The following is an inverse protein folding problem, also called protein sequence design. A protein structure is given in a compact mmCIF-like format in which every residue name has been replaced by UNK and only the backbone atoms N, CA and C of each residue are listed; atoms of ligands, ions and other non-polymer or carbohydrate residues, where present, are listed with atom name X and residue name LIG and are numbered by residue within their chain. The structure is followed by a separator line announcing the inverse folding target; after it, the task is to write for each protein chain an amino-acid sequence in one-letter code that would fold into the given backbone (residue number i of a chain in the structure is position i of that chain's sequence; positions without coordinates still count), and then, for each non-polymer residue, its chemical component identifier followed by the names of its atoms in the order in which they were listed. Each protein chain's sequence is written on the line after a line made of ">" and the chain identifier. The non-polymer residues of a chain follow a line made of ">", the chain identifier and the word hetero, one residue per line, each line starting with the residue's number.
data_IF_898666266149
#
_entry.id   IF_898666266149
#
_cell.length_a   1.000
_cell.length_b   1.000
_cell.length_c   1.000
_cell.angle_alpha   90.00
_cell.angle_beta   90.00
_cell.angle_gamma   90.00
#
_symmetry.space_group_name_H-M   'P 1'
#
loop_
_entity.id
_entity.type
_entity.pdbx_description
1 polymer ?
#
# COMPACT_ATOMS: atom_id res chain seq x y z
N UNK A 1 27.59 -2.12 7.19
CA UNK A 1 28.68 -1.45 6.96
C UNK A 1 29.62 -1.13 7.38
N UNK A 2 30.86 -0.50 7.26
CA UNK A 2 31.73 0.73 7.82
C UNK A 2 31.93 -0.26 9.48
N UNK A 3 31.38 -1.30 9.74
CA UNK A 3 32.01 -1.55 11.25
C UNK A 3 32.62 -2.94 10.54
N UNK A 4 34.42 -2.15 10.93
CA UNK A 4 35.69 -2.71 11.09
C UNK A 4 35.81 -3.47 12.60
N UNK A 5 34.72 -3.06 13.48
CA UNK A 5 34.80 -3.93 14.82
C UNK A 5 33.72 -4.34 15.05
N UNK A 6 33.23 -5.76 15.35
CA UNK A 6 32.31 -6.06 16.03
C UNK A 6 32.33 -6.50 17.01
N UNK A 7 31.01 -6.91 18.39
CA UNK A 7 31.60 -7.21 19.42
C UNK A 7 31.68 -8.67 19.38
N UNK A 8 32.39 -9.33 20.13
CA UNK A 8 32.67 -10.92 19.98
C UNK A 8 31.26 -11.81 20.17
N UNK A 9 30.14 -11.48 20.79
CA UNK A 9 29.22 -12.32 20.62
C UNK A 9 28.48 -12.40 18.90
N UNK A 10 29.08 -11.40 18.28
CA UNK A 10 28.16 -10.95 17.08
C UNK A 10 29.19 -11.78 15.96
N UNK A 11 30.67 -11.84 16.52
CA UNK A 11 32.13 -12.45 15.72
C UNK A 11 31.60 -14.15 15.48
N UNK A 12 30.87 -14.56 16.98
CA UNK A 12 30.95 -15.88 17.29
C UNK A 12 29.80 -16.19 16.40
N UNK A 13 28.68 -15.48 16.43
CA UNK A 13 27.12 -15.65 15.39
C UNK A 13 27.43 -15.84 14.51
N UNK A 14 28.34 -14.90 13.71
CA UNK A 14 28.93 -14.71 12.49
C UNK A 14 29.72 -16.05 11.67
N UNK A 15 30.52 -16.62 12.55
CA UNK A 15 31.48 -17.82 12.74
C UNK A 15 30.31 -18.83 12.65
N UNK A 16 29.59 -18.96 13.84
CA UNK A 16 28.55 -20.33 13.41
C UNK A 16 27.83 -20.49 12.38
N UNK A 17 26.93 -19.61 12.17
CA UNK A 17 26.36 -19.31 10.94
C UNK A 17 27.00 -20.18 9.58
N UNK A 18 28.10 -19.49 8.90
CA UNK A 18 29.46 -19.89 8.44
C UNK A 18 29.59 -21.20 8.39
N UNK A 19 29.98 -21.65 9.36
CA UNK A 19 30.60 -23.07 9.33
C UNK A 19 29.73 -23.90 9.25
N UNK A 20 27.93 -23.63 9.57
CA UNK A 20 26.52 -24.27 9.27
C UNK A 20 26.51 -24.47 7.23
N UNK A 21 27.30 -23.71 6.58
CA UNK A 21 26.91 -23.12 5.37
C UNK A 21 26.14 -22.13 5.27
N UNK A 22 25.58 -21.33 6.15
CA UNK A 22 24.74 -20.11 5.70
C UNK A 22 25.12 -18.87 5.15
N UNK A 23 24.92 -18.32 3.75
CA UNK A 23 25.38 -17.55 2.89
C UNK A 23 25.35 -16.53 3.86
N UNK A 24 27.02 -16.23 3.75
CA UNK A 24 27.17 -15.31 4.71
C UNK A 24 27.99 -14.19 3.83
N UNK A 25 27.49 -12.65 3.74
CA UNK A 25 28.43 -11.66 2.68
C UNK A 25 28.55 -10.13 3.45
N UNK A 26 30.08 -9.97 3.23
CA UNK A 26 30.66 -8.52 3.11
C UNK A 26 30.64 -7.81 2.48
N UNK A 27 30.30 -6.52 3.02
CA UNK A 27 30.24 -5.29 1.78
C UNK A 27 31.47 -4.85 1.88
N UNK A 28 32.29 -4.68 0.86
CA UNK A 28 33.79 -3.65 0.86
C UNK A 28 34.37 -4.55 1.85
N UNK A 29 34.52 -5.16 3.07
CA UNK A 29 35.43 -5.39 3.79
C UNK A 29 35.09 -6.62 4.60
N UNK A 30 36.32 -7.43 5.60
CA UNK A 30 35.27 -8.06 6.56
C UNK A 30 36.18 -7.32 7.45
N UNK A 31 35.34 -7.36 8.72
CA UNK A 31 35.96 -7.11 10.17
C UNK A 31 37.26 -7.27 10.44
N UNK A 32 37.94 -6.07 10.91
CA UNK A 32 39.05 -6.31 11.82
C UNK A 32 39.72 -7.06 13.04
N UNK A 33 38.70 -6.44 13.44
CA UNK A 33 38.76 -7.13 14.96
C UNK A 33 37.62 -6.99 15.81
N UNK A 34 38.03 -7.36 17.15
CA UNK A 34 36.80 -7.39 17.98
C UNK A 34 36.51 -5.64 18.40
N UNK A 35 35.35 -5.22 19.35
CA UNK A 35 35.16 -3.93 19.93
C UNK A 35 35.82 -4.36 21.06
N UNK A 36 35.27 -5.31 22.13
CA UNK A 36 36.10 -5.59 22.83
C UNK A 36 37.75 -6.05 23.10
N UNK A 37 38.52 -5.97 24.20
CA UNK A 37 39.68 -6.39 24.44
C UNK A 37 40.17 -7.53 24.30
N UNK A 38 39.71 -8.68 23.47
CA UNK A 38 39.25 -10.37 23.56
C UNK A 38 39.86 -10.77 22.08
N UNK A 39 41.08 -11.39 21.96
CA UNK A 39 41.46 -11.64 20.71
C UNK A 39 40.31 -12.85 19.68
N UNK A 40 40.40 -12.15 18.69
CA UNK A 40 39.42 -13.00 17.68
C UNK A 40 39.85 -13.28 16.65
N UNK A 41 40.89 -13.88 16.87
CA UNK A 41 41.78 -13.96 15.66
C UNK A 41 41.46 -15.08 15.05
N UNK A 42 41.07 -16.58 15.81
CA UNK A 42 40.61 -17.67 15.36
C UNK A 42 39.02 -17.40 14.30
N UNK A 43 38.41 -16.77 14.98
CA UNK A 43 36.22 -16.20 14.64
C UNK A 43 36.68 -15.44 13.42
N UNK A 44 38.03 -14.72 13.13
CA UNK A 44 38.05 -14.03 11.45
C UNK A 44 38.46 -14.49 10.90
N UNK A 45 39.30 -15.69 11.12
CA UNK A 45 39.88 -16.61 10.52
C UNK A 45 39.07 -17.14 9.55
N UNK A 46 38.21 -17.93 10.24
CA UNK A 46 37.07 -19.30 10.16
C UNK A 46 35.88 -17.85 9.36
N UNK A 47 35.80 -17.08 9.35
CA UNK A 47 34.50 -15.87 8.55
C UNK A 47 35.33 -15.53 7.48
N UNK A 48 36.58 -15.07 6.97
CA UNK A 48 37.17 -14.54 6.29
C UNK A 48 37.52 -16.18 5.24
N UNK A 49 37.36 -17.37 5.62
CA UNK A 49 37.34 -18.86 4.98
C UNK A 49 36.34 -19.05 4.24
N UNK A 50 34.92 -18.94 4.68
CA UNK A 50 33.97 -19.70 5.03
C UNK A 50 32.49 -18.44 4.29
N UNK A 51 33.25 -16.78 4.70
CA UNK A 51 31.96 -16.16 4.12
C UNK A 51 32.74 -15.07 2.78
N UNK A 52 31.56 -14.70 1.65
CA UNK A 52 32.08 -14.01 0.52
C UNK A 52 31.81 -12.38 1.18
N UNK A 53 33.09 -12.10 0.62
CA UNK A 53 33.05 -10.16 0.64
C UNK A 53 33.55 -10.31 -0.92
N UNK A 54 32.65 -8.52 -1.39
CA UNK A 54 32.34 -7.80 -2.71
C UNK A 54 32.57 -6.74 -2.59
N UNK A 55 32.80 -5.68 -3.75
CA UNK A 55 32.32 -4.55 -2.85
C UNK A 55 30.66 -4.30 -3.77
N UNK A 56 30.42 -3.14 -3.07
CA UNK A 56 28.93 -2.59 -2.69
C UNK A 56 28.49 -2.96 -4.48
N UNK A 57 29.76 -2.25 -5.14
CA UNK A 57 29.11 -1.96 -7.10
C UNK A 57 28.94 -3.65 -7.75
N UNK A 58 29.41 -4.16 -7.12
CA UNK A 58 29.26 -5.95 -7.46
C UNK A 58 28.15 -6.40 -6.62
N UNK A 59 27.67 -5.80 -6.09
CA UNK A 59 26.39 -6.35 -5.08
C UNK A 59 25.25 -6.69 -6.09
N UNK A 60 24.74 -5.95 -6.98
CA UNK A 60 23.51 -6.28 -7.36
C UNK A 60 23.65 -7.26 -9.01
N UNK A 61 25.11 -7.21 -9.20
CA UNK A 61 25.10 -8.37 -9.74
C UNK A 61 25.66 -9.43 -9.48
N UNK A 62 26.30 -9.58 -8.11
CA UNK A 62 25.75 -10.82 -7.38
C UNK A 62 24.86 -11.06 -7.33
N UNK A 63 24.07 -10.41 -6.40
CA UNK A 63 22.40 -11.49 -6.51
C UNK A 63 21.96 -11.85 -7.68
N UNK A 64 21.58 -10.96 -8.47
CA UNK A 64 21.12 -11.45 -9.76
C UNK A 64 21.85 -13.05 -10.50
N UNK A 65 23.08 -12.77 -10.34
CA UNK A 65 24.08 -14.14 -10.50
C UNK A 65 23.55 -15.44 -9.45
N UNK A 66 23.35 -14.77 -8.34
CA UNK A 66 22.78 -16.26 -7.47
C UNK A 66 21.25 -16.36 -7.51
N UNK A 67 20.59 -15.91 -8.45
CA UNK A 67 19.19 -16.15 -8.74
C UNK A 67 18.36 -15.32 -7.78
N UNK A 68 19.15 -14.70 -6.70
CA UNK A 68 18.02 -14.21 -5.40
C UNK A 68 16.98 -13.29 -5.74
N UNK A 69 16.96 -12.53 -6.55
CA UNK A 69 15.94 -11.56 -7.09
C UNK A 69 14.55 -12.25 -7.58
N UNK A 70 13.67 -11.54 -6.51
CA UNK A 70 12.20 -12.92 -6.56
C UNK A 70 11.19 -11.99 -7.38
N UNK A 71 11.93 -10.88 -8.25
CA UNK A 71 10.79 -10.14 -9.06
C UNK A 71 11.68 -9.04 -9.85
N UNK A 72 11.56 -9.42 -11.05
CA UNK A 72 12.44 -9.20 -12.00
C UNK A 72 11.51 -7.52 -12.90
N UNK A 73 11.87 -6.36 -12.77
CA UNK A 73 11.30 -5.96 -13.27
C UNK A 73 12.19 -5.48 -14.96
N UNK A 74 10.61 -5.51 -16.18
CA UNK A 74 11.21 -5.25 -17.54
C UNK A 74 12.08 -4.12 -17.82
N UNK A 75 11.33 -3.48 -17.14
CA UNK A 75 11.77 -2.15 -17.99
C UNK A 75 13.23 -1.84 -16.83
N UNK A 76 13.79 -0.75 -17.33
CA UNK A 76 15.41 -0.79 -17.16
C UNK A 76 15.17 0.40 -15.77
N UNK A 77 13.88 0.77 -15.58
CA UNK A 77 13.70 2.13 -14.14
C UNK A 77 13.97 1.10 -13.18
N UNK A 78 15.02 1.99 -12.30
CA UNK A 78 14.63 1.32 -10.84
C UNK A 78 13.32 1.87 -10.25
N UNK A 79 12.66 1.21 -9.82
CA UNK A 79 11.88 1.47 -8.57
C UNK A 79 12.43 1.45 -7.00
N UNK A 80 12.98 2.57 -6.45
CA UNK A 80 13.23 2.42 -5.01
C UNK A 80 12.38 1.76 -3.83
N UNK A 81 11.06 2.46 -4.40
CA UNK A 81 10.51 2.19 -3.50
C UNK A 81 9.14 0.85 -3.30
N UNK A 82 9.39 -0.03 -4.69
CA UNK A 82 8.63 -1.13 -4.58
C UNK A 82 9.56 -1.97 -3.83
N UNK A 83 8.52 -2.65 -2.49
CA UNK A 83 8.96 -3.43 -1.89
C UNK A 83 8.06 -4.86 -2.30
N UNK A 84 9.22 -5.82 -2.33
CA UNK A 84 8.75 -7.38 -2.21
C UNK A 84 8.55 -8.05 -0.83
N UNK A 85 7.75 -8.61 -0.34
CA UNK A 85 7.86 -9.60 0.47
C UNK A 85 7.16 -10.78 0.24
N UNK A 86 8.04 -12.16 0.63
CA UNK A 86 7.30 -13.47 0.39
C UNK A 86 7.32 -14.02 1.47
N UNK A 87 6.62 -15.08 1.40
CA UNK A 87 5.84 -15.68 2.54
C UNK A 87 5.61 -17.35 1.67
N UNK A 88 6.30 -18.45 2.66
CA UNK A 88 5.99 -19.45 2.43
C UNK A 88 5.34 -20.19 3.57
N UNK A 89 4.26 -20.81 3.07
CA UNK A 89 3.28 -21.82 3.96
C UNK A 89 3.60 -23.25 3.10
N UNK A 90 2.78 -24.42 3.90
CA UNK A 90 2.99 -25.71 3.79
C UNK A 90 2.88 -26.00 2.60
N UNK A 91 1.73 -25.30 1.83
CA UNK A 91 0.72 -25.69 0.59
C UNK A 91 0.83 -24.62 -0.23
N UNK A 92 1.02 -23.21 0.28
CA UNK A 92 1.22 -22.10 -0.59
C UNK A 92 2.04 -21.28 -0.74
N UNK A 93 2.52 -20.44 -1.44
CA UNK A 93 3.02 -18.86 -1.04
C UNK A 93 2.40 -17.79 -1.46
N UNK A 94 2.68 -17.09 -0.81
CA UNK A 94 2.28 -15.39 -0.75
C UNK A 94 3.16 -14.66 -1.38
N UNK A 95 3.07 -13.86 -1.88
CA UNK A 95 3.91 -12.39 -2.18
C UNK A 95 3.14 -11.03 -2.21
N UNK A 96 3.46 -10.10 -1.48
CA UNK A 96 3.03 -8.87 -1.20
C UNK A 96 3.74 -7.71 -1.77
N UNK A 97 3.91 -6.76 -3.19
CA UNK A 97 4.01 -6.42 -3.70
C UNK A 97 3.37 -5.04 -3.45
N UNK A 98 4.10 -3.87 -2.54
CA UNK A 98 3.78 -2.44 -1.77
C UNK A 98 4.57 -1.37 -2.78
N UNK A 99 4.32 -0.61 -3.12
CA UNK A 99 4.53 0.92 -3.26
C UNK A 99 4.69 2.12 -2.53
N UNK A 100 5.86 1.86 -2.44
CA UNK A 100 5.84 2.73 -0.61
C UNK A 100 6.34 4.54 -0.97
N UNK A 101 6.27 5.02 -2.43
CA UNK A 101 6.22 6.14 -3.23
C UNK A 101 5.12 6.68 -2.40
N UNK A 102 5.39 8.12 -1.75
CA UNK A 102 4.10 8.69 -1.97
C UNK A 102 3.52 9.98 -3.12
N UNK A 103 4.05 9.58 -4.04
CA UNK A 103 3.78 10.01 -5.18
C UNK A 103 4.14 9.77 -6.38
N UNK A 104 4.76 8.29 -7.10
CA UNK A 104 4.82 7.94 -7.92
C UNK A 104 3.94 6.52 -8.43
N UNK A 105 3.50 6.46 -9.49
CA UNK A 105 2.55 5.27 -9.20
C UNK A 105 3.49 4.02 -9.99
N UNK A 106 3.58 2.83 -10.18
CA UNK A 106 4.34 1.93 -10.78
C UNK A 106 3.06 0.64 -11.86
N UNK A 107 3.87 1.11 -12.83
CA UNK A 107 2.91 0.55 -14.25
C UNK A 107 3.75 -0.03 -14.73
N UNK A 108 4.03 -1.33 -14.56
CA UNK A 108 5.13 -2.48 -15.75
C UNK A 108 4.94 -3.79 -15.30
N UNK A 109 5.04 -4.54 -16.26
CA UNK A 109 5.56 -5.58 -16.43
C UNK A 109 6.37 -6.58 -15.65
N UNK A 110 6.28 -7.34 -14.71
CA UNK A 110 7.05 -7.78 -13.73
C UNK A 110 7.16 -9.51 -14.25
N UNK A 111 8.14 -9.98 -14.13
CA UNK A 111 7.97 -11.56 -14.13
C UNK A 111 9.00 -11.75 -12.40
N UNK A 112 8.53 -13.30 -12.31
CA UNK A 112 9.22 -13.81 -10.98
C UNK A 112 10.04 -14.92 -11.14
N UNK A 113 11.09 -15.28 -10.33
CA UNK A 113 11.92 -16.36 -10.26
C UNK A 113 11.74 -17.34 -9.99
N UNK A 114 10.94 -17.87 -8.88
CA UNK A 114 10.75 -19.11 -8.22
C UNK A 114 8.87 -18.78 -7.57
N UNK A 115 8.30 -17.91 -8.07
CA UNK A 115 6.87 -17.68 -7.73
C UNK A 115 6.02 -17.69 -8.98
N UNK A 116 5.15 -18.37 -8.92
CA UNK A 116 4.19 -18.38 -10.05
C UNK A 116 2.53 -18.24 -9.78
N UNK A 117 2.30 -16.67 -9.92
CA UNK A 117 0.70 -16.56 -9.01
C UNK A 117 0.02 -17.18 -9.73
N UNK A 118 -0.94 -18.00 -9.07
CA UNK A 118 -2.28 -18.27 -9.49
C UNK A 118 -3.44 -17.11 -9.40
N UNK A 119 -2.96 -16.49 -8.53
CA UNK A 119 -4.58 -15.61 -7.58
C UNK A 119 -4.11 -14.41 -7.47
N UNK A 120 -4.77 -13.68 -6.68
CA UNK A 120 -4.90 -12.35 -6.21
C UNK A 120 -5.64 -12.40 -5.00
N UNK A 121 -5.04 -12.06 -4.13
CA UNK A 121 -6.23 -11.99 -2.53
C UNK A 121 -6.40 -10.43 -2.12
N UNK A 122 -7.80 -10.13 -2.52
CA UNK A 122 -7.97 -8.71 -1.88
C UNK A 122 -8.21 -8.53 -0.32
N UNK A 123 -7.37 -8.31 0.70
CA UNK A 123 -7.63 -8.60 1.58
C UNK A 123 -8.52 -7.61 2.49
N UNK A 124 -9.30 -7.02 1.90
CA UNK A 124 -10.25 -5.91 2.11
C UNK A 124 -11.68 -6.52 2.55
N UNK A 125 -11.91 -7.03 1.20
CA UNK A 125 -13.15 -8.17 0.81
C UNK A 125 -12.70 -9.05 1.61
N UNK A 126 -11.77 -9.95 1.78
CA UNK A 126 -11.38 -10.87 2.10
C UNK A 126 -12.25 -11.89 0.63
N UNK A 127 -11.70 -11.52 -0.45
CA UNK A 127 -11.70 -12.51 -1.62
C UNK A 127 -10.65 -12.76 -2.68
N UNK A 128 -10.56 -13.87 -3.28
CA UNK A 128 -9.79 -14.25 -4.13
C UNK A 128 -9.82 -14.11 -5.33
N UNK A 129 -9.28 -13.47 -6.63
CA UNK A 129 -9.75 -13.23 -7.52
C UNK A 129 -9.27 -14.54 -8.37
N UNK A 130 -8.93 -15.32 -9.64
CA UNK A 130 -8.22 -15.81 -10.27
C UNK A 130 -7.31 -15.21 -11.03
N UNK A 131 -5.96 -15.32 -11.35
CA UNK A 131 -5.13 -14.58 -12.16
C UNK A 131 -5.38 -15.52 -13.49
N UNK A 132 -5.49 -14.85 -14.93
CA UNK A 132 -5.25 -15.70 -16.25
C UNK A 132 -3.93 -16.21 -16.56
N UNK A 133 -3.91 -17.59 -16.57
CA UNK A 133 -2.87 -18.60 -16.37
C UNK A 133 -1.80 -18.24 -17.35
N UNK A 134 -1.86 -17.56 -18.73
CA UNK A 134 -0.93 -17.54 -19.94
C UNK A 134 -0.24 -16.39 -19.82
N UNK A 135 0.36 -15.88 -18.53
CA UNK A 135 1.06 -15.05 -18.96
C UNK A 135 2.54 -14.69 -18.56
N UNK A 136 3.47 -14.94 -19.13
CA UNK A 136 4.79 -14.93 -19.26
C UNK A 136 5.27 -13.85 -18.06
N UNK A 137 4.28 -12.69 -17.82
CA UNK A 137 4.46 -11.09 -17.11
C UNK A 137 3.21 -10.95 -16.25
N UNK A 138 3.43 -10.55 -15.43
CA UNK A 138 2.16 -9.85 -14.52
C UNK A 138 2.48 -8.10 -14.58
N UNK A 139 1.49 -8.09 -15.06
CA UNK A 139 1.54 -6.29 -14.91
C UNK A 139 1.26 -5.77 -13.91
N UNK A 140 2.23 -5.06 -13.29
CA UNK A 140 2.17 -4.81 -12.07
C UNK A 140 1.57 -2.89 -12.01
N UNK A 141 0.27 -2.91 -11.59
CA UNK A 141 -0.51 -1.49 -11.42
C UNK A 141 -0.57 -1.42 -10.22
N UNK A 142 0.30 -0.20 -9.41
CA UNK A 142 0.08 0.02 -7.87
C UNK A 142 0.37 1.93 -7.77
N UNK A 143 -0.78 2.35 -7.34
CA UNK A 143 -1.12 3.66 -7.02
C UNK A 143 -0.08 3.89 -6.15
N UNK A 144 0.60 5.09 -5.88
CA UNK A 144 1.45 5.44 -4.34
C UNK A 144 0.43 4.65 -3.16
N UNK A 145 1.32 4.00 -2.46
CA UNK A 145 0.97 3.38 -0.96
C UNK A 145 -0.22 1.69 -0.74
N UNK A 146 -0.36 2.02 -2.51
CA UNK A 146 -0.80 0.63 -2.70
C UNK A 146 -0.08 -0.86 -2.65
N UNK A 147 -0.86 -1.94 -2.12
CA UNK A 147 -0.40 -3.04 -2.15
C UNK A 147 -1.18 -4.32 -3.14
N UNK A 148 -0.37 -5.13 -3.16
CA UNK A 148 -1.08 -6.56 -4.20
C UNK A 148 -0.53 -7.59 -3.48
N UNK A 149 -1.60 -8.51 -3.10
CA UNK A 149 -0.78 -9.82 -2.15
C UNK A 149 -1.15 -11.11 -3.65
N UNK A 150 -0.48 -11.62 -3.92
CA UNK A 150 -0.42 -12.38 -4.70
C UNK A 150 -0.03 -13.83 -4.16
N UNK A 151 -0.81 -14.95 -4.82
CA UNK A 151 -1.29 -16.32 -4.11
C UNK A 151 -0.60 -17.36 -5.09
N UNK A 152 0.26 -18.03 -4.76
CA UNK A 152 0.24 -19.57 -5.50
C UNK A 152 0.31 -21.11 -5.25
N UNK A 153 0.26 -21.70 -5.64
CA UNK A 153 0.10 -23.25 -4.62
C UNK A 153 -1.78 -23.69 -4.40
N UNK A 154 -2.89 -22.54 -4.86
CA UNK A 154 -4.50 -22.76 -4.33
C UNK A 154 -4.75 -23.09 -5.49
N UNK A 155 -6.12 -24.16 -5.57
CA UNK A 155 -6.58 -24.15 -6.64
C UNK A 155 -7.51 -23.03 -6.99
N UNK A 156 -7.82 -22.50 -8.16
CA UNK A 156 -8.50 -21.15 -8.50
C UNK A 156 -9.66 -21.88 -9.20
N UNK A 157 -10.19 -23.20 -9.17
CA UNK A 157 -11.72 -23.37 -10.17
C UNK A 157 -12.36 -22.81 -9.26
N UNK A 158 -13.18 -22.41 -10.40
CA UNK A 158 -14.50 -21.93 -9.92
C UNK A 158 -14.51 -20.58 -9.62
N UNK A 159 -13.40 -20.33 -9.15
CA UNK A 159 -13.41 -18.60 -8.57
C UNK A 159 -13.24 -17.28 -9.62
N UNK A 160 -13.86 -16.64 -8.84
CA UNK A 160 -13.88 -14.95 -9.69
C UNK A 160 -12.19 -14.62 -10.40
N UNK A 161 -12.61 -14.66 -11.71
CA UNK A 161 -11.41 -13.86 -12.43
C UNK A 161 -11.50 -12.09 -12.07
N UNK A 162 -10.83 -11.46 -11.55
CA UNK A 162 -11.18 -10.00 -11.45
C UNK A 162 -11.79 -9.40 -13.26
N UNK A 163 -12.72 -9.00 -12.92
CA UNK A 163 -13.14 -8.34 -13.89
C UNK A 163 -12.95 -7.15 -14.49
N UNK A 164 -12.25 -6.28 -13.80
CA UNK A 164 -12.04 -4.73 -14.08
C UNK A 164 -10.46 -4.92 -13.95
N UNK A 165 -10.21 -4.40 -15.37
CA UNK A 165 -8.96 -4.14 -16.22
C UNK A 165 -8.92 -2.44 -15.16
N UNK A 166 -8.45 -1.59 -13.86
CA UNK A 166 -8.18 -0.35 -13.62
C UNK A 166 -7.85 0.35 -15.23
N UNK A 167 -7.21 -0.09 -15.95
CA UNK A 167 -6.64 0.77 -16.77
C UNK A 167 -6.90 1.27 -18.00
N UNK A 168 -8.77 0.98 -18.21
CA UNK A 168 -9.67 1.06 -18.76
C UNK A 168 -10.71 1.96 -18.53
N UNK A 169 -10.18 3.49 -17.93
CA UNK A 169 -10.99 4.06 -17.40
C UNK A 169 -11.44 5.23 -18.69
N UNK A 170 -12.42 4.88 -19.07
CA UNK A 170 -12.72 5.54 -20.33
C UNK A 170 -13.63 7.19 -20.16
N UNK A 171 -14.13 7.29 -19.19
CA UNK A 171 -15.02 8.58 -18.46
C UNK A 171 -14.46 9.02 -17.56
N UNK A 172 -14.53 9.96 -17.03
CA UNK A 172 -14.60 10.67 -15.49
C UNK A 172 -15.21 11.81 -15.45
N UNK A 173 -16.27 11.97 -14.44
CA UNK A 173 -17.02 12.94 -14.28
C UNK A 173 -16.82 13.56 -12.78
N UNK A 174 -16.37 14.71 -12.45
CA UNK A 174 -16.56 15.70 -11.15
C UNK A 174 -17.64 15.47 -10.50
N UNK A 175 -18.18 15.45 -8.99
CA UNK A 175 -19.10 15.69 -8.44
C UNK A 175 -19.06 16.80 -7.92
N UNK A 176 -20.30 17.56 -8.56
CA UNK A 176 -19.86 19.11 -8.71
C UNK A 176 -21.10 19.09 -7.48
N UNK A 177 -22.00 18.59 -7.19
CA UNK A 177 -23.12 18.91 -6.20
C UNK A 177 -22.96 19.15 -4.95
N UNK A 178 -23.62 20.20 -4.07
CA UNK A 178 -22.58 20.65 -2.83
C UNK A 178 -23.49 19.58 -2.15
N UNK A 179 -22.31 19.09 -0.77
CA UNK A 179 -22.58 18.56 0.24
C UNK A 179 -22.88 19.44 2.00
N UNK A 180 -23.73 18.84 2.19
CA UNK A 180 -23.83 19.04 3.92
C UNK A 180 -22.91 18.50 4.50
N UNK A 181 -22.28 19.18 5.27
CA UNK A 181 -21.00 18.65 6.16
C UNK A 181 -21.62 19.09 7.39
N UNK A 182 -21.21 17.91 8.40
CA UNK A 182 -21.30 17.55 9.83
C UNK A 182 -20.28 16.70 10.29
N UNK A 183 -20.16 16.90 11.93
CA UNK A 183 -18.75 16.61 12.44
C UNK A 183 -19.19 15.57 13.59
N UNK A 184 -18.65 14.64 14.01
CA UNK A 184 -18.68 14.10 15.71
C UNK A 184 -17.58 13.72 15.82
N UNK A 185 -17.11 14.54 17.32
CA UNK A 185 -15.98 13.95 17.84
C UNK A 185 -16.02 12.73 18.60
N UNK A 186 -14.98 12.34 18.95
CA UNK A 186 -14.63 11.14 19.97
C UNK A 186 -15.82 10.87 20.72
N UNK A 187 -15.93 12.08 21.73
CA UNK A 187 -16.82 12.45 22.57
C UNK A 187 -18.23 12.13 22.74
N UNK A 188 -18.40 12.98 20.96
CA UNK A 188 -20.14 13.13 20.76
C UNK A 188 -20.65 11.65 20.60
N UNK A 189 -19.88 10.47 20.52
CA UNK A 189 -20.41 9.20 20.73
C UNK A 189 -21.39 9.02 19.52
N UNK A 190 -20.47 9.54 18.22
CA UNK A 190 -21.43 8.98 16.61
C UNK A 190 -22.48 10.37 16.56
N UNK A 191 -23.20 11.09 17.72
CA UNK A 191 -23.87 12.42 17.25
C UNK A 191 -23.23 13.45 16.70
N UNK A 192 -23.29 13.61 15.33
CA UNK A 192 -23.23 14.67 14.29
C UNK A 192 -23.90 16.09 14.31
N UNK A 193 -23.02 17.09 14.45
CA UNK A 193 -23.20 18.49 14.25
C UNK A 193 -22.88 18.93 13.36
N UNK A 194 -23.96 19.74 12.48
CA UNK A 194 -23.43 20.22 11.17
C UNK A 194 -22.60 21.94 11.33
N UNK A 195 -21.81 21.91 10.24
CA UNK A 195 -20.40 23.03 9.76
C UNK A 195 -21.46 23.62 8.89
N UNK A 196 -21.89 25.03 9.41
CA UNK A 196 -22.79 26.09 8.94
C UNK A 196 -21.73 26.72 7.67
N UNK A 197 -22.30 27.23 6.66
CA UNK A 197 -21.47 28.35 5.72
C UNK A 197 -20.62 27.30 4.47
N UNK A 198 -21.09 25.75 4.61
CA UNK A 198 -20.14 25.35 3.98
C UNK A 198 -20.83 24.21 3.12
N UNK A 199 -20.28 24.12 1.86
CA UNK A 199 -21.14 22.78 1.17
C UNK A 199 -20.19 22.49 -0.11
N UNK A 200 -18.85 22.74 0.41
CA UNK A 200 -18.08 21.47 -0.78
C UNK A 200 -17.24 21.40 0.20
N UNK A 201 -16.42 20.09 -0.75
CA UNK A 201 -14.88 19.70 -0.21
C UNK A 201 -14.11 20.62 -0.16
N UNK A 202 -12.91 20.59 1.11
CA UNK A 202 -12.69 21.99 1.45
C UNK A 202 -11.78 21.65 2.84
N UNK A 203 -10.75 22.11 2.75
CA UNK A 203 -9.53 22.00 4.18
C UNK A 203 -10.21 22.37 4.93
N UNK A 204 -10.39 21.64 6.29
CA UNK A 204 -11.21 22.19 7.66
C UNK A 204 -10.27 22.48 8.91
N UNK A 205 -9.15 22.33 8.20
CA UNK A 205 -7.93 22.39 9.40
C UNK A 205 -7.67 24.06 9.55
N UNK A 206 -7.81 25.20 8.59
CA UNK A 206 -7.87 25.86 9.05
C UNK A 206 -9.25 26.93 9.78
N UNK A 207 -9.98 26.12 9.71
CA UNK A 207 -11.64 26.84 10.31
C UNK A 207 -11.24 27.08 12.05
N UNK A 208 -11.91 27.91 12.51
CA UNK A 208 -12.00 28.43 14.37
C UNK A 208 -13.01 26.92 14.75
N UNK A 209 -12.20 26.53 15.54
CA UNK A 209 -12.66 25.38 16.04
C UNK A 209 -11.97 24.23 15.50
N UNK A 210 -11.17 23.65 14.33
CA UNK A 210 -10.54 22.84 14.17
C UNK A 210 -9.68 22.44 14.21
N UNK A 211 -8.96 23.13 14.99
CA UNK A 211 -7.31 23.12 15.03
C UNK A 211 -7.00 21.42 16.00
N UNK A 212 -7.81 21.42 16.79
CA UNK A 212 -7.50 20.12 17.40
C UNK A 212 -8.57 18.91 17.18
N UNK A 213 -9.39 19.22 15.73
CA UNK A 213 -10.37 18.15 15.59
C UNK A 213 -9.66 16.83 15.27
N UNK A 214 -10.54 16.24 15.88
CA UNK A 214 -10.52 14.20 16.13
C UNK A 214 -11.66 13.87 16.01
N UNK A 215 -12.31 12.63 14.88
CA UNK A 215 -13.10 12.16 14.92
C UNK A 215 -13.77 12.71 13.67
N UNK A 216 -15.21 12.38 13.34
CA UNK A 216 -15.42 12.00 11.72
C UNK A 216 -15.68 13.49 11.19
N UNK A 217 -15.88 13.37 9.73
CA UNK A 217 -16.27 14.75 9.15
C UNK A 217 -17.19 14.03 8.07
N UNK A 218 -18.53 14.34 8.08
CA UNK A 218 -19.25 13.49 7.22
C UNK A 218 -19.95 14.56 6.43
N UNK A 219 -19.81 13.88 4.62
CA UNK A 219 -20.11 14.73 3.81
C UNK A 219 -21.68 14.15 3.37
N UNK A 220 -22.59 14.83 2.92
CA UNK A 220 -23.82 14.22 2.71
C UNK A 220 -24.40 14.81 1.13
N UNK A 221 -24.75 13.97 0.40
CA UNK A 221 -24.95 14.59 -0.90
C UNK A 221 -25.65 14.02 -2.22
N UNK A 222 -26.50 14.05 -2.82
CA UNK A 222 -26.78 13.11 -4.02
C UNK A 222 -25.79 13.57 -5.39
N UNK A 223 -26.53 12.69 -6.18
CA UNK A 223 -25.80 12.53 -7.74
C UNK A 223 -27.00 11.88 -8.33
N UNK A 224 -26.76 11.62 -9.82
CA UNK A 224 -27.47 10.98 -10.61
C UNK A 224 -27.01 10.37 -11.32
N UNK A 225 -27.29 9.18 -12.23
CA UNK A 225 -26.76 8.55 -13.06
C UNK A 225 -27.91 8.11 -13.83
N UNK A 226 -27.47 8.08 -15.11
CA UNK A 226 -28.73 8.52 -16.48
C UNK A 226 -28.80 6.98 -16.53
N UNK A 227 -27.82 6.12 -16.50
CA UNK A 227 -27.80 4.75 -17.19
C UNK A 227 -27.20 3.48 -16.24
N UNK A 228 -27.59 2.62 -15.66
CA UNK A 228 -26.67 2.09 -15.33
C UNK A 228 -25.86 1.16 -15.78
N UNK A 229 -24.32 0.98 -15.25
CA UNK A 229 -23.59 0.19 -16.34
C UNK A 229 -24.18 -0.94 -16.68
N UNK A 230 -23.34 -0.97 -17.81
CA UNK A 230 -24.09 -2.45 -19.22
C UNK A 230 -22.81 -3.56 -18.51
N UNK A 231 -23.79 -4.78 -18.33
CA UNK A 231 -23.52 -5.94 -18.15
C UNK A 231 -21.57 -6.22 -17.98
N UNK A 232 -20.62 -5.53 -18.27
CA UNK A 232 -19.66 -5.35 -18.46
C UNK A 232 -18.70 -4.17 -17.77
N UNK A 233 -19.45 -3.21 -17.31
CA UNK A 233 -18.88 -1.90 -17.49
C UNK A 233 -18.80 -1.68 -15.41
N UNK A 234 -17.97 -1.15 -14.75
CA UNK A 234 -18.13 -1.03 -13.39
C UNK A 234 -18.51 0.64 -13.00
N UNK A 235 -18.60 1.09 -11.89
CA UNK A 235 -18.42 2.40 -11.80
C UNK A 235 -18.15 2.74 -10.36
N UNK A 236 -16.81 3.56 -10.30
CA UNK A 236 -15.74 4.12 -9.20
C UNK A 236 -16.26 5.00 -8.85
N UNK A 237 -15.95 5.05 -7.87
CA UNK A 237 -15.90 6.93 -6.93
C UNK A 237 -14.55 6.83 -6.55
N UNK A 238 -13.68 8.11 -6.79
CA UNK A 238 -12.26 8.50 -6.12
C UNK A 238 -12.54 9.18 -5.57
N UNK A 239 -11.84 9.36 -4.97
CA UNK A 239 -11.73 10.54 -3.85
C UNK A 239 -9.81 11.57 -3.73
N UNK A 240 -10.10 11.99 -4.41
CA UNK A 240 -8.30 12.66 -4.40
C UNK A 240 -8.54 13.75 -2.67
N UNK A 241 -7.20 14.23 -2.91
CA UNK A 241 -7.24 15.19 -1.32
C UNK A 241 -7.55 14.73 0.21
N UNK A 242 -7.78 13.33 0.03
CA UNK A 242 -8.54 12.74 1.10
C UNK A 242 -7.38 12.21 2.42
N UNK A 243 -7.25 11.85 3.56
CA UNK A 243 -6.54 11.79 4.32
C UNK A 243 -7.23 10.27 5.48
N UNK A 244 -6.00 9.30 5.58
CA UNK A 244 -6.41 8.72 7.04
C UNK A 244 -7.17 7.41 6.17
N UNK A 245 -8.69 7.68 7.25
CA UNK A 245 -9.70 6.87 6.37
C UNK A 245 -10.93 7.17 6.20
N UNK A 246 -11.62 6.56 4.83
CA UNK A 246 -12.34 6.76 4.16
C UNK A 246 -13.38 5.69 4.12
N UNK A 247 -15.27 6.35 4.38
CA UNK A 247 -16.05 4.91 4.38
C UNK A 247 -16.87 5.70 3.16
N UNK A 248 -17.40 4.54 2.91
CA UNK A 248 -18.37 4.75 1.92
C UNK A 248 -19.80 4.85 2.33
N UNK A 249 -21.01 5.37 2.00
CA UNK A 249 -22.27 4.47 2.13
C UNK A 249 -23.18 5.20 1.07
N UNK A 250 -23.88 4.05 -0.03
CA UNK A 250 -24.40 4.66 -1.33
C UNK A 250 -25.90 4.06 -1.03
N UNK A 251 -26.30 4.68 -0.59
CA UNK A 251 -28.25 3.99 -0.98
C UNK A 251 -28.39 3.42 0.24
N UNK A 252 -27.66 4.01 1.59
CA UNK A 252 -28.04 2.87 2.59
C UNK A 252 -27.22 1.49 2.47
N UNK A 253 -26.31 1.22 1.14
CA UNK A 253 -24.79 0.63 1.77
C UNK A 253 -23.64 0.86 1.90
N UNK A 254 -23.60 0.39 3.43
CA UNK A 254 -22.04 0.65 3.67
C UNK A 254 -21.32 -0.11 2.99
N UNK A 255 -19.92 0.56 2.53
CA UNK A 255 -18.78 0.10 1.68
C UNK A 255 -17.58 -0.59 2.82
N UNK A 256 -16.54 -1.55 2.28
CA UNK A 256 -15.56 -1.39 3.58
C UNK A 256 -14.77 -0.16 3.14
N UNK A 257 -14.21 0.47 4.49
CA UNK A 257 -13.57 1.53 4.74
C UNK A 257 -12.14 1.24 3.94
N UNK A 258 -11.49 2.50 3.30
CA UNK A 258 -10.24 2.57 2.64
C UNK A 258 -9.18 3.27 3.85
N UNK A 259 -8.35 2.68 4.22
CA UNK A 259 -7.41 3.03 5.43
C UNK A 259 -6.66 4.10 5.41
N UNK A 260 -6.08 4.16 3.67
CA UNK A 260 -5.18 5.37 3.03
C UNK A 260 -5.81 5.26 1.30
N UNK A 261 -4.94 6.12 0.82
CA UNK A 261 -5.15 6.09 -0.58
C UNK A 261 -4.07 4.25 -1.30
N UNK A 262 -5.04 4.68 -2.68
CA UNK A 262 -5.90 5.18 -3.34
C UNK A 262 -7.20 4.83 -2.21
N UNK A 263 -7.96 5.79 -2.48
CA UNK A 263 -9.40 6.04 -2.36
C UNK A 263 -10.44 5.49 -3.20
N UNK A 264 -10.58 4.88 -3.84
CA UNK A 264 -11.31 4.52 -4.79
C UNK A 264 -12.04 3.03 -4.17
N UNK A 265 -13.41 3.22 -4.81
CA UNK A 265 -14.51 2.41 -4.53
C UNK A 265 -15.50 2.26 -5.66
N UNK A 266 -15.37 1.14 -5.65
CA UNK A 266 -16.63 0.26 -6.57
C UNK A 266 -17.42 0.18 -5.95
N UNK A 267 -18.82 1.25 -6.41
CA UNK A 267 -20.14 1.49 -6.70
C UNK A 267 -20.99 0.81 -6.97
N UNK A 268 -20.54 -0.41 -8.00
CA UNK A 268 -21.33 -0.74 -9.79
C UNK A 268 -22.92 -1.06 -9.08
N UNK A 269 -23.20 -1.87 -8.05
CA UNK A 269 -23.75 -2.91 -7.20
C UNK A 269 -25.21 -2.15 -6.54
N UNK A 270 -24.12 -0.80 -6.41
CA UNK A 270 -25.42 -0.13 -5.08
C UNK A 270 -26.01 1.27 -5.92
N UNK A 271 -25.46 1.66 -7.06
CA UNK A 271 -26.38 2.52 -7.59
C UNK A 271 -27.13 2.11 -8.39
N UNK A 272 -28.57 3.02 -8.62
CA UNK A 272 -29.72 2.61 -9.08
C UNK A 272 -29.52 4.21 -10.79
N UNK A 273 -30.32 3.90 -11.20
CA UNK A 273 -30.88 5.15 -12.32
C UNK A 273 -31.44 5.74 -11.71
N UNK A 274 -31.04 7.30 -11.85
CA UNK A 274 -31.62 8.23 -11.26
C UNK A 274 -30.96 8.88 -9.99
N UNK A 275 -31.68 8.91 -9.08
CA UNK A 275 -31.17 10.43 -7.95
C UNK A 275 -30.75 8.73 -6.82
N UNK A 276 -29.04 9.10 -6.45
CA UNK A 276 -28.77 7.91 -5.62
C UNK A 276 -28.31 9.51 -4.40
N UNK A 277 -28.13 8.33 -3.42
CA UNK A 277 -27.66 8.98 -1.62
C UNK A 277 -26.04 8.62 -1.67
N UNK A 278 -24.83 9.77 -1.72
CA UNK A 278 -23.76 9.56 -1.00
C UNK A 278 -23.33 9.75 0.13
N UNK A 279 -23.26 9.20 0.99
CA UNK A 279 -22.30 9.79 2.52
C UNK A 279 -20.84 9.31 2.57
N UNK A 280 -20.16 10.12 2.82
CA UNK A 280 -18.97 10.36 2.53
C UNK A 280 -18.42 10.55 3.87
N UNK A 281 -18.07 9.44 5.34
CA UNK A 281 -17.34 9.58 6.50
C UNK A 281 -15.95 10.01 6.19
N UNK A 282 -14.96 10.71 6.63
CA UNK A 282 -13.69 10.78 6.62
C UNK A 282 -13.50 10.77 8.61
N UNK A 283 -13.01 9.37 8.77
CA UNK A 283 -12.28 9.63 10.13
C UNK A 283 -11.02 10.12 10.00
N UNK A 284 -10.80 10.88 11.32
CA UNK A 284 -9.51 11.23 11.42
C UNK A 284 -8.75 10.94 12.63
N UNK A 285 -7.21 10.72 12.68
CA UNK A 285 -6.30 10.29 14.10
C UNK A 285 -6.55 11.56 14.86
N UNK A 286 -6.20 11.01 16.27
CA UNK A 286 -5.79 11.92 17.43
C UNK A 286 -4.56 12.27 17.38
N UNK A 287 -4.02 12.38 16.38
CA UNK A 287 -2.78 13.35 16.06
C UNK A 287 -2.93 14.88 16.51
N UNK A 288 -3.38 15.48 16.15
CA UNK A 288 -4.26 17.23 16.19
C UNK A 288 -4.03 17.06 17.84
N UNK A 289 -4.13 16.22 18.45
CA UNK A 289 -4.17 16.62 20.56
C UNK A 289 -3.02 16.52 20.64
N UNK A 290 -2.06 15.57 20.42
CA UNK A 290 -0.70 15.85 20.42
C UNK A 290 0.38 16.75 20.05
N UNK A 291 0.64 17.33 21.47
CA UNK A 291 1.37 18.96 20.95
C UNK A 291 2.57 19.07 21.24
N UNK A 292 2.74 18.54 21.87
CA UNK A 292 4.20 18.24 22.71
C UNK A 292 5.18 17.13 21.84
N UNK A 293 4.82 16.63 20.48
CA UNK A 293 5.85 15.21 19.50
C UNK A 293 6.50 16.23 18.94
N UNK A 294 8.11 15.83 19.34
CA UNK A 294 8.67 16.66 18.06
C UNK A 294 9.53 15.62 16.95
N UNK A 295 8.28 15.82 16.02
CA UNK A 295 8.54 14.99 15.19
C UNK A 295 8.46 16.20 14.02
N UNK A 296 9.18 15.68 12.69
CA UNK A 296 9.76 16.58 11.07
C UNK A 296 8.00 15.96 10.81
N UNK A 297 7.06 15.49 11.09
CA UNK A 297 5.89 15.19 10.46
C UNK A 297 5.03 15.75 11.18
N UNK A 298 5.08 16.73 12.30
CA UNK A 298 3.90 17.48 12.79
C UNK A 298 3.44 19.09 12.14
N UNK A 299 3.50 18.75 10.57
CA UNK A 299 3.13 19.86 9.86
C UNK A 299 1.50 19.81 10.05
N UNK A 300 0.64 20.68 9.73
CA UNK A 300 -0.70 20.81 9.72
C UNK A 300 -1.22 19.80 7.81
N UNK A 301 -1.68 18.65 8.97
CA UNK A 301 -2.23 17.89 7.64
C UNK A 301 -3.62 18.67 7.12
N UNK A 302 -4.15 18.69 5.86
CA UNK A 302 -5.50 18.76 5.39
C UNK A 302 -6.44 18.19 6.43
N UNK A 303 -7.79 18.35 7.19
CA UNK A 303 -8.86 18.27 7.34
C UNK A 303 -9.57 17.84 6.68
N UNK A 304 -10.13 16.37 6.36
CA UNK A 304 -11.84 16.72 5.78
C UNK A 304 -11.08 16.05 4.17
N UNK A 305 -11.74 16.18 3.38
CA UNK A 305 -11.23 16.05 1.81
C UNK A 305 -10.85 17.50 1.04
N UNK A 306 -9.89 17.73 0.68
CA UNK A 306 -9.10 18.73 0.50
C UNK A 306 -9.05 18.31 -1.57
N UNK A 307 -10.12 17.89 -2.02
CA UNK A 307 -9.53 17.51 -3.74
C UNK A 307 -10.92 17.80 -4.30
N UNK A 308 -11.01 17.01 -5.17
CA UNK A 308 -11.99 16.44 -6.43
C UNK A 308 -12.41 14.93 -5.35
N UNK A 309 -14.00 15.25 -6.05
CA UNK A 309 -14.42 13.59 -6.21
C UNK A 309 -15.22 13.26 -7.19
N UNK A 310 -14.66 12.11 -7.68
CA UNK A 310 -14.87 11.79 -9.32
C UNK A 310 -15.76 10.56 -9.65
N UNK A 311 -16.55 10.22 -10.43
CA UNK A 311 -17.07 8.77 -10.76
C UNK A 311 -15.83 8.79 -11.91
N UNK A 312 -15.47 7.44 -11.96
CA UNK A 312 -14.56 6.83 -13.50
C UNK A 312 -15.75 5.97 -13.84
N UNK A 313 -15.78 5.23 -14.90
CA UNK A 313 -16.66 4.47 -15.57
C UNK A 313 -15.80 3.83 -16.25
N UNK A 314 -15.52 2.07 -16.20
CA UNK A 314 -14.85 1.18 -16.87
C UNK A 314 -15.60 0.55 -18.25
N UNK A 315 -15.31 -0.09 -18.82
CA UNK A 315 -16.08 -0.74 -19.90
C UNK A 315 -15.58 -2.05 -20.02
#
# INVERSE_FOLDING_TARGET
>A
PYAQKLPISVLHGIAALSEHGFPVLFIDAFPSDSCEHVDATKLLSIIRKKATCLPLTAFAAFLKNQQLPMVHILSEKPYKDLRVYQYQGDDYQCMMLRNESIWQPIHEDITFSFFKPSAEYDVYHNCIYALKSSAESYMLDLEPGESRLLVSGIDTTGIRIKKVDTSLVKERYKLETPVAISVSTYEDHGSFRPVHGRSSFENLCIEPGFESFHGIIRYETTFTIDSPAKSNSGVFLVIEGANEVIQLTVNQHTLFPAIGAPYRFDITDYIVPGKNQLIIDNTTTVFPLIKDAPSVNTGLHPLGIDGAVWFEYIN
#
